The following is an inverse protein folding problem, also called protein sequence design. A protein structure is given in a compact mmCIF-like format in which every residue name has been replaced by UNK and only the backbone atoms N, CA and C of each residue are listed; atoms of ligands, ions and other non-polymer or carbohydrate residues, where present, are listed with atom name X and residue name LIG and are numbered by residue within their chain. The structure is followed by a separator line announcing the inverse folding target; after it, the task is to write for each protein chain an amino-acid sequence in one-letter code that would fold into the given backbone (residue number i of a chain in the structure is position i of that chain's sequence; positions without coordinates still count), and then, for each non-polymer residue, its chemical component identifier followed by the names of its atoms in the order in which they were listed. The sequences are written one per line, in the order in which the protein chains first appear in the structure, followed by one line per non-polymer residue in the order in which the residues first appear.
data_IF_906992907642
#
_entry.id   IF_906992907642
#
_cell.length_a   1.000
_cell.length_b   1.000
_cell.length_c   1.000
_cell.angle_alpha   90.00
_cell.angle_beta   90.00
_cell.angle_gamma   90.00
#
_symmetry.space_group_name_H-M   'P 1'
#
loop_
_entity.id
_entity.type
_entity.pdbx_description
1 polymer ?
#
# COMPACT_ATOMS: atom_id res chain seq x y z
N UNK A 1 24.23 11.92 -2.68
CA UNK A 1 23.11 11.99 -2.15
C UNK A 1 22.28 11.24 -3.10
N UNK A 2 21.99 10.13 -2.43
CA UNK A 2 20.84 9.40 -3.29
C UNK A 2 19.66 10.38 -3.76
N UNK A 3 18.90 10.13 -4.45
CA UNK A 3 17.54 10.57 -5.21
C UNK A 3 16.71 9.64 -4.46
N UNK A 4 15.74 10.25 -3.59
CA UNK A 4 14.35 9.18 -3.00
C UNK A 4 13.62 8.98 -4.23
N UNK A 5 13.58 7.46 -4.36
CA UNK A 5 12.72 7.11 -5.11
C UNK A 5 10.97 7.53 -4.57
N UNK A 6 9.81 7.44 -5.05
CA UNK A 6 8.53 7.97 -5.02
C UNK A 6 7.97 7.12 -5.49
N UNK A 7 7.21 6.08 -4.42
CA UNK A 7 6.44 5.46 -5.43
C UNK A 7 4.70 5.60 -4.57
N UNK A 8 3.98 6.47 -5.59
CA UNK A 8 2.63 6.57 -5.11
C UNK A 8 1.18 5.79 -5.43
N UNK A 9 0.24 6.40 -4.78
CA UNK A 9 -0.57 5.23 -4.84
C UNK A 9 -1.52 6.44 -4.79
N UNK A 10 -2.33 7.19 -5.96
CA UNK A 10 -3.19 8.21 -5.34
C UNK A 10 -4.15 7.49 -5.44
N UNK A 11 -5.51 7.73 -4.88
CA UNK A 11 -6.66 7.62 -4.06
C UNK A 11 -7.85 8.73 -3.50
N UNK A 12 -8.89 8.90 -3.36
CA UNK A 12 -9.78 9.62 -3.17
C UNK A 12 -9.15 10.79 -2.01
N UNK A 13 -9.16 10.26 -1.11
CA UNK A 13 -8.15 10.88 0.20
C UNK A 13 -6.96 11.82 0.23
N UNK A 14 -6.24 11.44 -0.84
CA UNK A 14 -5.17 11.66 -1.49
C UNK A 14 -3.97 10.68 -1.53
N UNK A 15 -2.96 10.84 -1.24
CA UNK A 15 -2.26 9.89 -1.56
C UNK A 15 -0.98 8.98 -0.67
N UNK A 16 -0.88 7.76 -1.11
CA UNK A 16 -0.07 6.76 0.03
C UNK A 16 0.68 6.99 -0.92
N UNK A 17 1.98 7.33 -0.06
CA UNK A 17 3.93 7.18 -0.80
C UNK A 17 4.19 6.19 -0.03
N UNK A 18 5.07 5.76 -0.95
CA UNK A 18 6.21 4.92 -0.43
C UNK A 18 7.64 5.70 -0.63
N UNK A 19 7.99 5.69 0.21
CA UNK A 19 9.65 6.95 -0.20
C UNK A 19 10.70 6.11 -0.35
N UNK A 20 11.52 5.20 -1.04
CA UNK A 20 12.77 4.27 -1.22
C UNK A 20 13.48 5.04 -0.28
N UNK A 21 13.93 4.52 0.94
CA UNK A 21 15.44 5.20 1.76
C UNK A 21 16.40 4.21 1.72
N UNK A 22 16.50 3.14 1.35
CA UNK A 22 17.68 2.45 1.17
C UNK A 22 17.43 0.90 0.39
N UNK A 23 17.55 0.72 -0.30
CA UNK A 23 17.76 -0.97 -0.97
C UNK A 23 19.05 -1.72 -0.94
N UNK A 24 18.75 -3.07 -0.63
CA UNK A 24 20.11 -4.06 -0.90
C UNK A 24 19.82 -4.85 -1.50
N UNK A 25 20.14 -4.89 -3.21
CA UNK A 25 19.69 -5.36 -4.10
C UNK A 25 20.01 -7.41 -4.14
N UNK A 26 21.18 -7.30 -3.45
CA UNK A 26 21.60 -8.80 -3.26
C UNK A 26 20.95 -9.45 -2.60
N UNK A 27 20.47 -8.80 -1.25
CA UNK A 27 19.66 -9.23 -0.24
C UNK A 27 18.22 -9.06 -0.55
N UNK A 28 17.87 -8.12 -1.61
CA UNK A 28 16.24 -8.35 -1.89
C UNK A 28 15.50 -7.79 -1.01
N UNK A 29 16.02 -6.47 -0.09
CA UNK A 29 15.61 -5.92 1.32
C UNK A 29 15.41 -4.52 0.40
N UNK A 30 14.08 -3.69 0.82
CA UNK A 30 13.95 -2.50 0.86
C UNK A 30 13.49 -1.87 1.89
N UNK A 31 14.06 -0.92 2.77
CA UNK A 31 13.72 -0.03 3.67
C UNK A 31 12.62 1.10 2.95
N UNK A 32 11.35 1.24 2.82
CA UNK A 32 10.19 2.37 2.70
C UNK A 32 10.18 3.27 4.29
N UNK A 33 9.91 4.21 3.76
CA UNK A 33 8.78 5.14 4.57
C UNK A 33 7.71 5.58 3.84
N UNK A 34 6.56 5.18 4.35
CA UNK A 34 5.23 5.31 3.97
C UNK A 34 4.80 6.30 5.18
N UNK A 35 4.19 7.66 3.86
CA UNK A 35 3.20 8.26 4.18
C UNK A 35 2.13 8.65 3.51
N UNK A 36 0.65 9.35 3.86
CA UNK A 36 -0.71 9.90 3.37
C UNK A 36 -0.54 10.93 3.78
N UNK A 37 -0.21 11.89 1.84
CA UNK A 37 -0.31 13.07 1.67
C UNK A 37 -1.78 13.12 1.10
N UNK A 38 -2.79 13.78 2.49
CA UNK A 38 -4.40 14.05 2.41
C UNK A 38 -4.27 15.26 1.61
N UNK A 39 -5.49 15.11 1.00
CA UNK A 39 -6.13 16.30 0.09
C UNK A 39 -7.25 17.03 0.75
N UNK A 40 -7.00 18.53 0.97
CA UNK A 40 -8.20 19.31 0.90
C UNK A 40 -8.81 19.40 2.57
N UNK A 41 -10.26 18.54 3.18
CA UNK A 41 -10.71 18.35 3.75
C UNK A 41 -9.98 17.27 4.99
N UNK A 42 -9.23 15.88 4.26
CA UNK A 42 -8.68 15.47 5.11
C UNK A 42 -7.28 15.60 5.57
N UNK A 43 -6.81 16.71 5.32
CA UNK A 43 -5.50 17.03 5.79
C UNK A 43 -5.25 17.34 7.09
N UNK A 44 -5.79 17.60 7.84
CA UNK A 44 -6.16 17.52 9.29
C UNK A 44 -5.89 16.25 10.41
N UNK A 45 -5.71 15.33 9.46
CA UNK A 45 -5.74 14.00 9.62
C UNK A 45 -4.27 13.04 9.92
N UNK A 46 -3.86 12.82 10.96
CA UNK A 46 -2.53 11.91 11.01
C UNK A 46 -1.16 12.38 10.23
N UNK A 47 -0.71 13.25 10.67
CA UNK A 47 0.86 13.82 10.05
C UNK A 47 2.00 12.50 10.83
N UNK A 48 1.66 11.32 10.00
CA UNK A 48 2.51 10.08 10.29
C UNK A 48 3.69 9.41 9.09
N UNK A 49 5.21 9.37 9.44
CA UNK A 49 5.63 8.67 8.73
C UNK A 49 6.08 7.28 9.23
N UNK A 50 5.85 5.94 8.69
CA UNK A 50 5.87 4.76 9.03
C UNK A 50 7.01 4.27 8.38
N UNK A 51 7.88 4.03 8.96
CA UNK A 51 9.17 2.73 8.09
C UNK A 51 8.65 1.70 8.09
N UNK A 52 9.05 0.75 6.93
CA UNK A 52 8.63 -0.59 6.91
C UNK A 52 9.90 -1.21 6.56
N UNK A 53 10.00 -2.01 6.11
CA UNK A 53 11.06 -2.90 5.51
C UNK A 53 10.13 -4.02 4.48
N UNK A 54 10.20 -4.51 3.37
CA UNK A 54 9.63 -5.45 2.74
C UNK A 54 10.69 -5.71 1.73
N UNK A 55 10.50 -7.18 1.78
CA UNK A 55 11.42 -8.08 0.50
C UNK A 55 11.07 -7.91 -0.66
N UNK A 56 11.49 -8.51 -1.26
CA UNK A 56 11.32 -8.48 -2.78
C UNK A 56 10.00 -9.44 -2.89
N UNK A 57 9.71 -10.96 -2.01
CA UNK A 57 8.82 -11.45 -2.27
C UNK A 57 7.18 -10.95 -1.56
N UNK A 58 8.12 -9.31 -0.59
CA UNK A 58 6.44 -8.67 -0.49
C UNK A 58 6.02 -8.01 -1.39
N UNK A 59 6.98 -7.32 -1.77
CA UNK A 59 6.65 -6.35 -3.03
C UNK A 59 5.50 -7.15 -4.03
N UNK A 60 6.32 -8.36 -4.91
CA UNK A 60 6.10 -9.13 -5.67
C UNK A 60 4.49 -9.57 -4.96
N UNK A 61 3.88 -10.08 -3.63
CA UNK A 61 3.27 -10.65 -3.58
C UNK A 61 2.19 -9.27 -3.14
N UNK A 62 2.21 -8.35 -3.07
CA UNK A 62 1.65 -7.09 -3.01
C UNK A 62 1.31 -6.82 -4.44
N UNK A 63 1.85 -6.68 -5.21
CA UNK A 63 1.49 -6.94 -6.48
C UNK A 63 0.51 -7.58 -7.08
N UNK A 64 0.54 -9.13 -6.65
CA UNK A 64 -0.22 -10.21 -6.80
C UNK A 64 -1.32 -10.01 -6.16
N UNK A 65 -1.12 -9.33 -5.15
CA UNK A 65 -2.58 -9.43 -4.15
C UNK A 65 -3.38 -8.19 -5.16
N UNK A 66 -3.24 -7.46 -5.57
CA UNK A 66 -3.71 -5.81 -5.91
C UNK A 66 -4.13 -6.64 -7.53
N UNK A 67 -3.79 -7.42 -8.27
CA UNK A 67 -3.89 -7.90 -9.50
C UNK A 67 -5.25 -9.35 -9.15
N UNK A 68 -5.20 -9.73 -8.50
CA UNK A 68 -5.77 -10.87 -8.26
C UNK A 68 -6.97 -10.19 -7.73
N UNK A 69 -7.26 -9.15 -6.73
CA UNK A 69 -8.23 -8.22 -6.25
C UNK A 69 -9.02 -7.63 -7.51
N UNK A 70 -8.11 -7.47 -8.43
CA UNK A 70 -9.07 -6.45 -9.51
C UNK A 70 -9.62 -7.59 -10.46
N UNK A 71 -8.88 -9.02 -10.38
CA UNK A 71 -9.51 -10.17 -11.17
C UNK A 71 -10.55 -10.54 -10.53
N UNK A 72 -10.77 -10.81 -9.15
CA UNK A 72 -11.50 -10.92 -8.55
C UNK A 72 -12.78 -10.11 -8.88
N UNK A 73 -12.92 -8.95 -9.03
CA UNK A 73 -14.03 -7.58 -8.82
C UNK A 73 -14.14 -8.11 -10.38
N UNK A 74 -14.01 -8.18 -11.46
CA UNK A 74 -14.59 -8.55 -12.72
C UNK A 74 -15.48 -9.48 -12.64
N UNK A 75 -15.18 -10.50 -12.08
CA UNK A 75 -15.57 -11.85 -11.74
C UNK A 75 -16.52 -11.75 -11.09
N UNK A 76 -17.27 -10.61 -10.42
CA UNK A 76 -18.61 -10.70 -9.50
C UNK A 76 -18.00 -10.90 -8.20
N UNK A 77 -16.41 -10.74 -7.67
CA UNK A 77 -16.15 -11.10 -5.93
C UNK A 77 -16.61 -9.73 -5.13
N UNK A 78 -16.21 -9.87 -4.16
CA UNK A 78 -16.20 -8.75 -3.29
C UNK A 78 -14.41 -8.43 -2.77
N UNK A 79 -14.77 -8.28 -1.12
CA UNK A 79 -13.38 -8.37 -0.37
C UNK A 79 -12.18 -8.98 -0.93
N UNK A 80 -10.96 -8.93 -0.26
CA UNK A 80 -9.89 -9.45 -0.22
C UNK A 80 -9.38 -10.17 0.86
N UNK A 81 -8.48 -11.27 1.42
CA UNK A 81 -7.79 -10.96 2.85
C UNK A 81 -7.35 -9.73 2.74
N UNK A 82 -7.10 -9.60 4.11
CA UNK A 82 -5.89 -8.86 4.76
C UNK A 82 -4.26 -9.29 3.89
N UNK A 83 -3.76 -7.97 3.44
CA UNK A 83 -2.31 -8.33 3.36
C UNK A 83 -1.67 -7.54 4.32
N UNK A 84 -0.55 -8.72 4.73
CA UNK A 84 0.59 -8.05 5.83
C UNK A 84 1.76 -8.65 5.07
N UNK A 85 2.18 -7.80 4.77
CA UNK A 85 3.99 -7.86 4.91
C UNK A 85 4.78 -8.99 5.78
N UNK A 86 6.03 -9.62 5.35
CA UNK A 86 6.48 -10.00 6.61
C UNK A 86 7.09 -9.50 7.88
N UNK A 87 7.63 -8.35 7.32
CA UNK A 87 8.56 -7.52 8.40
C UNK A 87 7.96 -6.01 8.02
N UNK A 88 6.38 -6.03 8.38
CA UNK A 88 6.15 -4.23 8.41
C UNK A 88 5.21 -4.13 9.31
N UNK A 89 4.92 -2.44 9.41
CA UNK A 89 3.86 -1.96 10.11
C UNK A 89 3.26 -1.83 9.75
N UNK A 90 2.42 -2.42 8.52
CA UNK A 90 1.33 -1.96 7.81
C UNK A 90 0.34 -2.75 6.97
N UNK A 91 -0.78 -2.78 6.75
CA UNK A 91 -1.81 -4.01 6.53
C UNK A 91 -2.84 -3.12 5.54
N UNK A 92 -3.11 -3.87 4.41
CA UNK A 92 -4.31 -3.11 3.18
C UNK A 92 -5.53 -4.07 3.62
N UNK A 93 -6.73 -3.87 3.31
CA UNK A 93 -7.47 -4.55 2.58
C UNK A 93 -8.03 -3.84 1.85
N UNK A 94 -7.90 -5.02 0.50
CA UNK A 94 -9.41 -4.00 -0.57
C UNK A 94 -10.48 -4.62 -0.46
N UNK A 95 -11.66 -3.82 -0.52
CA UNK A 95 -13.15 -4.39 -0.01
C UNK A 95 -13.60 -4.01 -1.70
N UNK A 96 -14.87 -3.87 -1.62
CA UNK A 96 -16.19 -4.17 -2.77
C UNK A 96 -16.08 -2.66 -3.87
N UNK A 97 -16.15 -3.34 -5.33
CA UNK A 97 -15.95 -1.82 -5.84
C UNK A 97 -16.76 -2.04 -7.18
N UNK A 98 -16.49 -1.08 -8.12
CA UNK A 98 -17.41 -1.40 -9.21
C UNK A 98 -15.99 -1.43 -10.58
N UNK A 99 -15.73 -2.54 -10.78
CA UNK A 99 -14.60 -2.94 -11.93
C UNK A 99 -15.48 -3.27 -13.09
N UNK A 100 -14.99 -3.14 -14.45
CA UNK A 100 -15.32 -3.17 -15.49
C UNK A 100 -14.28 -3.82 -15.95
N UNK A 101 -13.15 -3.82 -16.21
CA UNK A 101 -12.19 -4.27 -16.39
C UNK A 101 -10.64 -3.95 -15.75
N UNK A 102 -9.83 -4.65 -16.29
CA UNK A 102 -8.38 -4.23 -15.52
C UNK A 102 -7.80 -2.54 -15.97
N UNK A 103 -8.57 -2.02 -16.46
CA UNK A 103 -8.05 -0.42 -16.48
C UNK A 103 -9.37 0.63 -16.62
N UNK A 104 -10.46 -0.44 -15.77
CA UNK A 104 -11.60 1.02 -15.85
C UNK A 104 -12.24 0.23 -14.52
N UNK A 105 -12.61 1.45 -13.48
CA UNK A 105 -13.52 1.07 -12.60
C UNK A 105 -12.17 1.51 -11.38
N UNK A 106 -13.22 1.22 -10.14
CA UNK A 106 -12.38 1.72 -8.83
C UNK A 106 -13.04 0.55 -7.85
N UNK A 107 -12.73 0.99 -6.51
CA UNK A 107 -12.67 0.27 -5.46
C UNK A 107 -12.41 0.65 -3.95
N UNK A 108 -13.17 -0.09 -3.01
CA UNK A 108 -12.59 0.79 -1.57
C UNK A 108 -11.52 0.22 -0.82
N UNK A 109 -10.11 1.10 -0.51
CA UNK A 109 -9.24 0.17 0.66
C UNK A 109 -9.19 0.92 2.20
N UNK A 110 -8.85 0.08 2.66
CA UNK A 110 -8.29 0.11 3.88
C UNK A 110 -7.08 0.10 4.04
N UNK A 111 -6.32 0.80 4.87
CA UNK A 111 -4.48 0.85 5.22
C UNK A 111 -4.85 1.13 6.34
N UNK A 112 -4.21 0.16 7.32
CA UNK A 112 -4.25 0.30 8.89
C UNK A 112 -2.08 0.18 9.01
N UNK A 113 -1.95 0.80 9.73
CA UNK A 113 -0.48 1.45 9.99
C UNK A 113 -0.43 1.05 11.96
N UNK A 114 0.53 0.01 12.08
CA UNK A 114 1.06 -0.43 13.33
C UNK A 114 1.54 0.85 13.98
N UNK A 115 1.38 1.53 15.41
CA UNK A 115 1.57 2.94 15.98
C UNK A 115 2.49 1.95 16.97
N UNK A 116 2.66 1.00 16.74
CA UNK A 116 3.75 0.07 18.07
C UNK A 116 3.02 -0.38 20.06
N UNK A 117 3.64 -0.71 20.35
CA UNK A 117 3.35 -1.09 21.87
C UNK A 117 3.34 -0.47 22.78
N UNK A 118 2.43 0.45 23.68
CA UNK A 118 2.29 0.80 25.12
C UNK A 118 3.78 0.25 26.20
N UNK A 119 4.01 -0.60 25.72
CA UNK A 119 4.67 -1.40 26.61
C UNK A 119 4.48 -3.34 26.56
N UNK A 120 5.71 -3.93 27.07
CA UNK A 120 5.49 -5.39 27.42
C UNK A 120 4.28 -5.85 28.04
N UNK A 121 3.43 -6.72 26.82
CA UNK A 121 2.07 -7.14 27.53
C UNK A 121 0.86 -6.52 26.91
N UNK A 122 1.41 -4.99 26.21
CA UNK A 122 0.32 -4.46 25.49
C UNK A 122 0.03 -5.04 24.15
N UNK A 123 -1.40 -4.89 23.92
CA UNK A 123 -1.87 -5.08 22.46
C UNK A 123 -1.04 -3.79 21.82
N UNK A 124 -0.69 -4.91 19.97
CA UNK A 124 -0.84 -3.35 18.76
C UNK A 124 -1.63 -2.40 18.78
N UNK A 125 -1.80 -1.44 18.67
CA UNK A 125 -2.70 -0.59 18.43
C UNK A 125 -2.41 -0.05 17.26
N UNK A 126 -3.85 0.26 15.98
CA UNK A 126 -3.53 0.48 14.64
C UNK A 126 -4.33 1.43 14.62
N UNK A 127 -3.74 2.48 13.85
CA UNK A 127 -4.34 3.61 12.78
C UNK A 127 -4.69 3.55 11.57
N UNK A 128 -5.52 3.68 10.84
CA UNK A 128 -5.81 3.93 9.56
C UNK A 128 -7.13 4.29 8.68
N UNK A 129 -7.47 4.58 7.59
CA UNK A 129 -8.60 5.43 6.87
C UNK A 129 -8.69 4.12 5.87
N UNK A 130 -10.16 4.41 5.72
CA UNK A 130 -10.23 3.86 4.13
C UNK A 130 -10.67 4.58 3.09
N UNK A 131 -10.42 4.65 1.50
CA UNK A 131 -10.25 5.46 0.65
C UNK A 131 -10.87 4.52 -0.83
N UNK A 132 -11.23 5.25 -1.71
CA UNK A 132 -11.43 4.80 -2.60
C UNK A 132 -10.22 4.75 -3.77
N UNK A 133 -9.98 3.67 -4.70
CA UNK A 133 -8.92 3.86 -5.28
C UNK A 133 -9.15 3.47 -7.13
N UNK A 134 -8.49 4.21 -7.70
CA UNK A 134 -8.90 4.13 -8.86
C UNK A 134 -8.13 3.11 -9.77
N UNK A 135 -8.51 1.83 -10.89
CA UNK A 135 -7.82 0.83 -11.22
C UNK A 135 -6.64 1.56 -12.14
N UNK A 136 -7.08 2.39 -12.71
CA UNK A 136 -5.78 2.93 -13.43
C UNK A 136 -4.51 3.51 -12.87
N UNK A 137 -4.82 3.93 -11.69
CA UNK A 137 -3.99 4.76 -10.64
C UNK A 137 -2.96 3.43 -9.97
N UNK A 138 -4.08 2.21 -9.71
CA UNK A 138 -3.25 1.58 -9.04
C UNK A 138 -2.73 0.17 -9.66
N UNK A 139 -2.67 0.33 -10.86
CA UNK A 139 -1.96 -0.56 -12.28
C UNK A 139 -0.71 0.58 -11.84
N UNK A 140 -0.26 1.46 -12.25
CA UNK A 140 0.59 2.34 -12.08
C UNK A 140 1.66 2.27 -11.38
N UNK A 141 0.89 2.81 -10.05
CA UNK A 141 1.96 1.82 -8.82
C UNK A 141 2.36 0.80 -8.53
N UNK A 142 1.75 -0.02 -9.18
CA UNK A 142 2.18 -1.58 -9.09
C UNK A 142 3.47 -1.57 -10.25
N UNK A 143 3.41 -1.07 -11.79
CA UNK A 143 4.18 -1.00 -12.38
C UNK A 143 5.38 -0.17 -12.08
N UNK A 144 5.16 0.61 -11.37
CA UNK A 144 6.49 1.56 -10.75
C UNK A 144 7.54 0.74 -9.68
N UNK A 145 6.56 -0.26 -8.99
CA UNK A 145 6.86 -1.05 -7.59
C UNK A 145 7.89 -1.79 -8.34
N UNK A 146 6.96 -2.72 -9.45
CA UNK A 146 7.58 -3.73 -10.45
C UNK A 146 8.86 -3.60 -10.66
N UNK A 147 9.09 -2.06 -11.42
CA UNK A 147 10.78 -1.62 -11.78
C UNK A 147 11.94 -1.95 -10.55
N UNK A 148 11.35 -1.55 -9.42
CA UNK A 148 12.16 -2.19 -8.63
C UNK A 148 12.38 -3.63 -8.31
N UNK A 149 11.63 -4.12 -8.06
CA UNK A 149 11.65 -6.02 -7.77
C UNK A 149 12.45 -6.35 -9.14
N UNK A 150 12.79 -6.03 -10.36
CA UNK A 150 13.52 -6.49 -10.72
C UNK A 150 14.96 -6.01 -10.84
N UNK A 151 15.48 -5.35 -10.04
CA UNK A 151 16.82 -4.70 -10.36
C UNK A 151 17.30 -5.50 -8.55
#
# INVERSE_FOLDING_TARGET
MNELLDFSLKTEAGNLVFSLIRADECAGVFDFELSCVFVGSFSRYLPGKFSCRLYRGDIERLIAYFFNHVQSLVLGGEESPVYVPLESDFQIKCLSGDVVDFSDGYFSMSVMFNCGVGGEGSANTYFGFETIVDVGELSLFCEELRRISVI
#
